data_IF_843668348559
#
_entry.id   IF_843668348559
#
_cell.length_a   1.000
_cell.length_b   1.000
_cell.length_c   1.000
_cell.angle_alpha   90.00
_cell.angle_beta   90.00
_cell.angle_gamma   90.00
#
_symmetry.space_group_name_H-M   'P 1'
#
loop_
_entity.id
_entity.type
_entity.pdbx_description
1 polymer ?
#
# COMPACT_ATOMS: atom_id res chain seq x y z
N UNK A 1 14.48 -9.47 2.82
CA UNK A 1 13.00 -9.44 2.33
C UNK A 1 13.38 -8.11 1.17
N UNK A 2 12.76 -8.57 0.11
CA UNK A 2 12.47 -7.67 -1.24
C UNK A 2 11.31 -7.16 -2.01
N UNK A 3 10.76 -6.16 -2.01
CA UNK A 3 9.72 -6.38 -2.87
C UNK A 3 9.96 -6.08 -4.60
N UNK A 4 9.28 -6.57 -5.39
CA UNK A 4 9.48 -6.67 -6.23
C UNK A 4 8.44 -6.58 -7.64
N UNK A 5 7.48 -5.68 -7.10
CA UNK A 5 6.46 -4.90 -7.62
C UNK A 5 7.02 -3.95 -9.24
N UNK A 6 8.06 -3.43 -8.49
CA UNK A 6 8.64 -2.85 -9.69
C UNK A 6 9.97 -3.26 -10.35
N UNK A 7 10.76 -2.73 -11.65
CA UNK A 7 12.01 -3.05 -11.81
C UNK A 7 13.20 -3.17 -11.41
N UNK A 8 13.38 -2.71 -10.19
CA UNK A 8 14.53 -2.20 -9.49
C UNK A 8 14.81 -3.42 -8.45
N UNK A 9 13.19 -3.55 -7.80
CA UNK A 9 13.66 -4.27 -6.63
C UNK A 9 13.36 -6.08 -7.51
N UNK A 10 13.04 -5.91 -8.50
CA UNK A 10 13.08 -7.35 -9.58
C UNK A 10 14.76 -7.27 -10.03
N UNK A 11 15.39 -6.53 -10.33
CA UNK A 11 16.60 -6.69 -10.48
C UNK A 11 17.55 -6.82 -9.35
N UNK A 12 17.44 -6.15 -8.15
CA UNK A 12 18.09 -6.21 -6.93
C UNK A 12 17.74 -7.53 -6.42
N UNK A 13 16.56 -8.33 -6.12
CA UNK A 13 16.28 -9.79 -6.03
C UNK A 13 17.30 -10.93 -6.87
N UNK A 14 17.32 -10.27 -8.39
CA UNK A 14 18.01 -11.34 -8.97
C UNK A 14 19.43 -11.53 -8.75
N UNK A 15 20.12 -10.10 -8.67
CA UNK A 15 21.50 -9.98 -7.79
C UNK A 15 21.85 -10.80 -6.88
N UNK A 16 20.96 -10.59 -6.15
CA UNK A 16 21.40 -11.28 -4.23
C UNK A 16 20.88 -12.93 -4.32
N UNK A 17 20.09 -13.40 -5.23
CA UNK A 17 19.78 -14.87 -5.65
C UNK A 17 21.03 -15.80 -6.26
N UNK A 18 21.82 -14.91 -6.86
CA UNK A 18 23.01 -15.33 -7.41
C UNK A 18 23.85 -15.96 -6.98
N UNK A 19 23.84 -17.21 -7.25
CA UNK A 19 25.35 -17.92 -6.20
C UNK A 19 24.19 -18.40 -4.73
N UNK A 20 23.47 -18.10 -4.39
CA UNK A 20 23.19 -18.29 -3.06
C UNK A 20 21.63 -19.58 -2.96
N UNK A 21 21.18 -20.39 -2.28
CA UNK A 21 20.23 -20.91 -2.25
C UNK A 21 18.66 -19.80 -2.23
N UNK A 22 17.42 -20.67 -2.46
CA UNK A 22 16.45 -19.90 -2.79
C UNK A 22 15.73 -19.11 -1.73
N UNK A 23 16.02 -19.75 -0.57
CA UNK A 23 15.27 -19.72 0.99
C UNK A 23 16.17 -18.45 1.30
N UNK A 24 17.51 -17.60 0.51
CA UNK A 24 17.95 -16.65 1.18
C UNK A 24 17.64 -14.93 1.16
N UNK A 25 16.73 -14.67 -0.60
CA UNK A 25 16.08 -13.80 -0.27
C UNK A 25 14.74 -13.99 -0.37
N UNK A 26 13.90 -13.66 0.67
CA UNK A 26 12.94 -13.41 0.56
C UNK A 26 12.05 -12.26 -0.27
N UNK A 27 10.98 -12.66 -1.53
CA UNK A 27 10.36 -11.93 -1.70
C UNK A 27 9.17 -11.80 -1.82
N UNK A 28 8.31 -10.44 -1.94
CA UNK A 28 7.60 -9.54 -1.35
C UNK A 28 6.81 -9.24 -2.87
N UNK A 29 5.06 -9.40 -2.55
CA UNK A 29 4.51 -8.55 -3.97
C UNK A 29 3.19 -8.42 -3.33
N UNK A 30 2.72 -7.34 -4.24
CA UNK A 30 0.83 -7.13 -3.52
C UNK A 30 0.43 -6.94 -5.37
N UNK A 31 0.97 -7.12 -6.27
CA UNK A 31 0.18 -7.12 -7.38
C UNK A 31 0.12 -8.24 -8.44
N UNK A 32 1.31 -9.11 -7.98
CA UNK A 32 1.02 -10.65 -8.60
C UNK A 32 0.97 -11.78 -7.62
N UNK A 33 0.75 -12.77 -7.81
CA UNK A 33 1.23 -14.20 -7.64
C UNK A 33 2.64 -14.64 -7.73
N UNK A 34 3.25 -14.81 -6.76
CA UNK A 34 4.79 -15.53 -6.84
C UNK A 34 4.92 -16.72 -6.97
N UNK A 35 5.24 -17.21 -7.87
CA UNK A 35 5.56 -18.88 -8.52
C UNK A 35 7.25 -19.04 -8.21
N UNK A 36 7.48 -20.48 -7.78
CA UNK A 36 8.69 -21.25 -8.07
C UNK A 36 9.21 -21.64 -6.18
N UNK A 37 10.59 -22.20 -6.52
CA UNK A 37 11.48 -23.10 -4.63
C UNK A 37 11.16 -21.84 -3.79
N UNK A 38 11.71 -20.62 -4.23
CA UNK A 38 12.09 -20.15 -3.28
C UNK A 38 11.02 -19.28 -2.49
N UNK A 39 11.29 -18.85 -0.82
CA UNK A 39 10.56 -18.22 -0.21
C UNK A 39 9.84 -16.86 -0.19
N UNK A 40 8.38 -17.00 -0.28
CA UNK A 40 7.79 -15.85 -1.24
C UNK A 40 6.47 -15.49 -0.28
N UNK A 41 6.06 -14.15 0.25
CA UNK A 41 5.36 -13.28 0.70
C UNK A 41 4.10 -12.97 -0.38
N UNK A 42 3.08 -13.06 -1.02
CA UNK A 42 2.28 -11.95 -1.81
C UNK A 42 0.91 -12.09 -0.89
N UNK A 43 0.35 -10.20 -1.53
CA UNK A 43 -0.56 -10.38 -1.14
C UNK A 43 -1.63 -10.21 -2.85
N UNK A 44 -2.82 -11.10 -2.50
CA UNK A 44 -3.69 -10.94 -4.17
C UNK A 44 -5.34 -10.78 -3.82
N UNK A 45 -5.75 -10.06 -4.52
CA UNK A 45 -7.24 -9.66 -4.05
C UNK A 45 -7.34 -9.36 -2.48
N UNK A 46 -6.32 -9.04 -1.41
CA UNK A 46 -6.72 -8.85 -0.63
C UNK A 46 -6.14 -9.74 0.80
N UNK A 47 -5.47 -10.94 -0.14
CA UNK A 47 -5.44 -12.00 0.57
C UNK A 47 -3.87 -12.31 0.56
N UNK A 48 -3.31 -12.03 2.08
CA UNK A 48 -2.03 -12.59 2.12
C UNK A 48 -1.28 -14.38 1.99
N UNK A 49 -0.49 -14.56 1.13
CA UNK A 49 -0.42 -15.95 0.99
C UNK A 49 1.30 -15.88 1.94
N UNK A 50 1.04 -17.26 2.37
CA UNK A 50 2.96 -16.93 2.36
C UNK A 50 3.40 -18.39 1.76
N UNK A 51 4.52 -18.80 0.62
CA UNK A 51 4.76 -20.20 -0.17
C UNK A 51 6.69 -20.47 0.39
N UNK A 52 6.57 -22.04 0.33
CA UNK A 52 8.44 -21.66 1.08
C UNK A 52 8.30 -23.33 0.15
N UNK A 53 9.11 -23.21 -0.64
CA UNK A 53 9.38 -24.65 -1.62
C UNK A 53 8.09 -25.13 -2.88
N UNK A 54 7.70 -24.13 -2.80
CA UNK A 54 6.76 -24.44 -4.10
C UNK A 54 5.15 -24.74 -3.27
N UNK A 55 5.03 -24.88 -1.64
CA UNK A 55 4.02 -24.86 -0.99
C UNK A 55 3.71 -23.91 -0.09
N UNK A 56 2.12 -23.64 -0.37
CA UNK A 56 1.52 -22.81 0.71
C UNK A 56 1.73 -23.13 2.10
N UNK A 57 2.67 -22.18 2.68
CA UNK A 57 2.39 -22.18 4.09
C UNK A 57 1.42 -22.03 5.27
N UNK A 58 1.29 -20.71 4.74
CA UNK A 58 -0.29 -20.42 5.23
C UNK A 58 -0.93 -18.90 4.15
N UNK A 59 -2.07 -18.79 4.78
CA UNK A 59 -2.98 -17.31 4.06
C UNK A 59 -3.82 -17.04 5.08
N UNK A 60 -3.86 -15.88 4.94
CA UNK A 60 -5.02 -15.16 5.71
C UNK A 60 -5.72 -13.97 4.92
N UNK A 61 -6.79 -13.17 5.07
CA UNK A 61 -7.56 -12.15 4.81
C UNK A 61 -6.98 -10.46 5.36
N UNK A 62 -6.28 -9.49 4.64
CA UNK A 62 -5.80 -8.64 4.82
C UNK A 62 -7.62 -7.18 4.90
N UNK A 63 -8.41 -7.76 3.79
CA UNK A 63 -9.49 -7.09 3.73
C UNK A 63 -10.08 -6.54 5.21
N UNK A 64 -10.44 -7.49 6.28
CA UNK A 64 -10.46 -7.28 7.72
C UNK A 64 -9.91 -6.20 8.46
N UNK A 65 -9.02 -5.98 8.02
CA UNK A 65 -7.74 -5.02 8.43
C UNK A 65 -8.04 -3.43 8.20
N UNK A 66 -8.96 -2.76 8.73
CA UNK A 66 -9.27 -1.15 8.45
C UNK A 66 -8.25 -0.75 8.52
N UNK A 67 -7.16 -0.63 9.32
CA UNK A 67 -6.39 -0.08 9.45
C UNK A 67 -4.82 -0.19 8.04
N UNK A 68 -5.28 -1.05 7.11
CA UNK A 68 -4.59 -1.53 5.94
C UNK A 68 -4.85 -1.44 4.52
N UNK A 69 -5.57 0.14 3.98
CA UNK A 69 -6.76 0.39 2.92
C UNK A 69 -5.40 -0.12 2.07
N UNK A 70 -6.01 -0.77 0.50
CA UNK A 70 -5.22 -0.36 -0.50
C UNK A 70 -3.71 -1.27 -0.63
N UNK A 71 -3.35 -1.53 -1.96
CA UNK A 71 -2.51 -2.65 -2.39
C UNK A 71 -1.33 -1.99 -1.97
N UNK A 72 -0.84 -0.99 -1.40
CA UNK A 72 0.75 -0.13 -0.94
C UNK A 72 0.79 -1.22 0.45
N UNK A 73 -0.25 -0.52 1.49
CA UNK A 73 -0.89 -1.40 2.71
C UNK A 73 -0.51 -2.80 2.93
N UNK A 74 -1.16 -3.78 1.62
CA UNK A 74 -1.01 -4.70 1.66
C UNK A 74 0.76 -5.33 1.22
N UNK A 75 1.16 -4.42 0.53
CA UNK A 75 2.85 -5.05 0.31
C UNK A 75 3.58 -4.90 1.51
N UNK A 76 2.90 -3.68 2.30
CA UNK A 76 3.57 -3.33 3.85
C UNK A 76 3.94 -4.58 4.78
N UNK A 77 2.44 -4.70 4.73
CA UNK A 77 1.95 -6.05 5.25
C UNK A 77 2.79 -7.42 5.14
N UNK A 78 2.94 -7.75 3.37
CA UNK A 78 3.68 -8.92 3.61
C UNK A 78 5.07 -8.70 3.96
N UNK A 79 5.73 -7.02 3.67
CA UNK A 79 6.98 -7.10 3.87
C UNK A 79 7.32 -7.24 5.57
N UNK A 80 6.40 -6.83 6.09
CA UNK A 80 6.57 -6.98 7.82
C UNK A 80 6.10 -8.53 8.33
N UNK A 81 5.21 -9.26 7.70
CA UNK A 81 4.86 -10.67 7.56
C UNK A 81 6.12 -11.49 7.69
N UNK A 82 7.12 -10.68 6.04
CA UNK A 82 8.32 -11.69 5.81
C UNK A 82 9.13 -11.29 6.52
N UNK A 83 9.52 -10.27 7.34
CA UNK A 83 10.73 -10.47 8.19
C UNK A 83 10.28 -10.89 9.43
N UNK A 84 8.74 -10.98 10.16
CA UNK A 84 8.51 -11.55 11.05
C UNK A 84 9.10 -12.85 11.22
N UNK A 85 8.58 -13.47 9.82
CA UNK A 85 8.39 -14.74 10.06
C UNK A 85 10.23 -15.79 9.76
N UNK A 86 11.30 -14.79 8.94
CA UNK A 86 12.55 -14.58 8.83
C UNK A 86 13.53 -14.69 10.37
N UNK A 87 12.39 -13.45 11.64
CA UNK A 87 13.01 -13.91 12.71
C UNK A 87 11.91 -15.47 13.62
N UNK A 88 11.40 -15.96 12.76
CA UNK A 88 11.20 -17.22 13.22
C UNK A 88 9.95 -17.61 14.05
N UNK A 89 9.09 -16.13 13.46
CA UNK A 89 7.70 -16.37 14.32
C UNK A 89 6.98 -16.46 13.83
N UNK A 90 5.64 -17.59 14.64
CA UNK A 90 4.76 -18.39 13.60
C UNK A 90 3.45 -17.72 12.80
N UNK A 91 3.17 -18.16 11.87
CA UNK A 91 1.87 -17.47 11.19
C UNK A 91 0.96 -16.62 11.66
N UNK A 92 0.28 -17.56 13.19
CA UNK A 92 -0.70 -17.24 13.71
C UNK A 92 -0.41 -16.03 14.57
N UNK A 93 0.77 -16.61 15.59
CA UNK A 93 1.33 -14.73 16.40
C UNK A 93 1.27 -13.38 15.00
N UNK A 94 1.46 -13.66 13.91
CA UNK A 94 2.17 -12.55 13.05
C UNK A 94 0.63 -12.00 12.72
N UNK A 95 -0.30 -12.55 12.11
CA UNK A 95 -2.01 -12.46 12.04
C UNK A 95 -2.45 -12.03 13.14
N UNK A 96 -2.33 -12.64 14.53
CA UNK A 96 -2.90 -11.79 15.79
C UNK A 96 -2.63 -10.45 16.10
N UNK A 97 -1.28 -10.26 15.77
CA UNK A 97 -0.63 -8.99 16.11
C UNK A 97 -1.09 -7.85 14.88
N UNK A 98 -1.09 -8.22 13.74
CA UNK A 98 -1.65 -7.87 12.27
C UNK A 98 -3.20 -7.34 12.77
N UNK A 99 -3.81 -8.41 13.45
CA UNK A 99 -5.11 -7.93 13.82
C UNK A 99 -5.67 -6.61 14.68
N UNK A 100 -4.13 -6.66 15.31
CA UNK A 100 -4.48 -5.44 16.75
C UNK A 100 -3.64 -4.35 16.22
N UNK A 101 -3.36 -4.30 15.06
CA UNK A 101 -2.68 -3.14 14.51
C UNK A 101 -3.64 -2.18 13.96
N UNK A 102 -3.87 -1.00 14.96
CA UNK A 102 -4.70 -0.04 14.96
C UNK A 102 -3.97 1.31 13.59
N UNK A 103 -3.07 1.28 12.62
CA UNK A 103 -2.91 2.06 11.53
C UNK A 103 -1.76 3.17 12.49
N UNK A 104 -1.14 3.90 11.59
CA UNK A 104 -0.73 5.00 11.97
C UNK A 104 -1.28 6.48 11.94
N UNK A 105 -0.98 7.31 12.48
CA UNK A 105 -1.38 8.54 12.74
C UNK A 105 -1.22 9.59 11.84
N UNK A 106 -2.63 10.05 10.68
CA UNK A 106 -2.26 10.83 9.72
C UNK A 106 -1.61 9.93 8.24
N UNK A 107 -1.60 8.55 8.37
CA UNK A 107 -1.35 7.70 7.35
C UNK A 107 -2.39 6.81 6.80
N UNK A 108 -3.21 7.55 6.03
CA UNK A 108 -4.95 6.72 5.62
C UNK A 108 -5.58 5.82 6.86
N UNK A 109 -5.71 6.94 7.90
CA UNK A 109 -6.30 7.01 9.41
C UNK A 109 -7.84 7.27 8.99
N UNK A 110 -8.47 6.14 9.57
CA UNK A 110 -10.06 6.41 9.27
C UNK A 110 -10.23 7.37 11.27
N UNK A 111 -10.61 8.18 10.68
CA UNK A 111 -10.75 8.86 12.06
C UNK A 111 -12.49 8.73 12.65
N UNK A 112 -13.25 8.91 11.48
CA UNK A 112 -14.85 8.27 12.16
C UNK A 112 -15.52 7.64 10.66
N UNK A 113 -16.44 7.66 11.34
CA UNK A 113 -17.52 6.64 10.27
C UNK A 113 -18.82 7.60 10.59
N UNK A 114 -19.71 8.43 9.77
CA UNK A 114 -20.96 8.72 10.30
C UNK A 114 -21.95 8.85 8.88
N UNK A 115 -22.91 8.39 9.20
CA UNK A 115 -23.57 7.97 8.07
C UNK A 115 -23.33 7.08 6.83
N UNK A 116 -22.29 6.33 7.14
CA UNK A 116 -21.94 5.29 6.72
C UNK A 116 -20.79 6.16 5.47
N UNK A 117 -20.34 7.29 5.40
CA UNK A 117 -19.30 8.28 5.23
C UNK A 117 -18.21 7.96 6.03
N UNK A 118 -17.15 7.74 5.33
CA UNK A 118 -15.50 7.48 6.10
C UNK A 118 -14.84 8.83 6.03
N UNK A 119 -14.32 9.13 7.24
CA UNK A 119 -13.77 9.82 7.15
C UNK A 119 -12.18 9.77 7.45
N UNK A 120 -11.19 9.54 6.35
CA UNK A 120 -9.72 9.27 6.18
C UNK A 120 -8.79 10.44 6.46
N UNK A 121 -8.11 10.52 7.78
CA UNK A 121 -6.90 11.35 7.51
C UNK A 121 -5.22 10.52 6.62
N UNK A 122 -5.43 11.34 5.73
CA UNK A 122 -3.55 11.09 5.12
C UNK A 122 -2.89 12.33 4.62
N UNK A 123 -3.06 13.12 5.61
CA UNK A 123 -2.38 14.43 5.84
C UNK A 123 -0.88 13.87 5.64
N UNK A 124 -0.50 13.17 6.03
CA UNK A 124 1.11 12.12 5.61
C UNK A 124 1.47 12.10 4.01
N UNK A 125 0.43 11.86 3.08
CA UNK A 125 0.67 12.02 1.52
C UNK A 125 1.03 13.39 1.23
N UNK A 126 2.29 13.64 1.34
CA UNK A 126 2.91 15.11 1.29
C UNK A 126 3.30 15.29 -0.68
N UNK A 127 2.88 14.35 -1.29
CA UNK A 127 3.90 14.25 -2.53
C UNK A 127 2.61 13.67 -3.57
N UNK A 128 2.66 14.06 -4.65
CA UNK A 128 1.85 12.84 -5.29
C UNK A 128 1.86 11.50 -5.30
N UNK A 129 2.81 10.81 -5.65
CA UNK A 129 2.60 9.65 -5.90
C UNK A 129 2.23 8.87 -4.09
N UNK A 130 2.39 9.39 -3.49
CA UNK A 130 1.18 9.17 -1.98
C UNK A 130 0.35 9.15 -1.84
N UNK A 131 -0.40 10.24 -2.70
CA UNK A 131 -1.62 11.22 -2.46
C UNK A 131 -2.51 9.89 -3.81
N UNK A 132 -2.28 9.80 -4.73
CA UNK A 132 -2.52 8.68 -5.82
C UNK A 132 -2.54 7.50 -5.46
N UNK A 133 -1.47 6.98 -4.36
CA UNK A 133 -1.86 5.62 -3.71
C UNK A 133 -3.15 5.56 -2.69
N UNK A 134 -3.23 6.86 -1.85
CA UNK A 134 -4.54 6.99 -1.15
C UNK A 134 -5.64 6.81 -1.65
N UNK A 135 -5.90 7.98 -3.20
CA UNK A 135 -7.18 8.28 -3.41
C UNK A 135 -7.33 6.35 -4.80
N UNK A 136 -6.56 5.86 -5.01
CA UNK A 136 -6.43 4.54 -5.60
C UNK A 136 -7.08 3.38 -4.73
N UNK A 137 -7.39 3.61 -2.89
CA UNK A 137 -7.88 2.46 -2.20
C UNK A 137 -8.91 3.07 -1.97
N UNK A 138 -9.48 3.81 -2.41
CA UNK A 138 -10.79 4.64 -2.17
C UNK A 138 -11.77 4.67 -3.28
N UNK A 139 -12.48 4.65 -3.11
CA UNK A 139 -14.33 4.81 -4.55
C UNK A 139 -14.84 6.30 -3.63
N UNK A 140 -15.79 7.08 -4.66
CA UNK A 140 -16.43 8.14 -4.20
C UNK A 140 -15.88 9.09 -3.52
N UNK A 141 -14.62 9.90 -3.88
CA UNK A 141 -13.77 10.69 -2.69
C UNK A 141 -14.39 11.91 -2.56
N UNK A 142 -15.04 12.91 -1.25
CA UNK A 142 -14.80 13.70 -1.34
C UNK A 142 -13.58 14.26 -0.77
N UNK A 143 -12.34 14.90 -1.65
CA UNK A 143 -10.82 14.71 -1.63
C UNK A 143 -10.84 16.73 -0.82
N UNK A 144 -10.45 16.81 0.18
CA UNK A 144 -9.54 18.01 0.81
C UNK A 144 -8.31 17.89 0.48
N UNK A 145 -8.09 18.76 -0.12
CA UNK A 145 -6.43 18.77 -0.85
C UNK A 145 -6.02 20.49 -0.68
N UNK A 146 -4.30 20.79 -0.69
CA UNK A 146 -3.81 21.76 -0.70
C UNK A 146 -2.55 21.23 -0.33
N UNK A 147 -2.02 22.58 -0.19
CA UNK A 147 -0.67 22.77 -0.03
C UNK A 147 0.52 23.38 -0.69
N UNK A 148 1.82 24.32 -0.48
CA UNK A 148 2.19 24.24 -1.49
C UNK A 148 3.19 23.53 -2.78
N UNK A 149 3.08 23.70 -3.70
CA UNK A 149 3.58 23.35 -4.97
C UNK A 149 4.79 22.32 -4.66
N UNK A 150 5.02 21.01 -5.22
CA UNK A 150 6.34 20.84 -5.32
C UNK A 150 6.86 20.42 -6.91
N UNK A 151 8.21 20.13 -6.94
CA UNK A 151 8.60 20.37 -8.37
C UNK A 151 8.06 18.70 -9.23
N UNK A 152 7.50 19.00 -10.12
CA UNK A 152 6.41 18.09 -10.69
C UNK A 152 4.87 18.08 -11.07
N UNK A 153 4.47 19.61 -10.02
CA UNK A 153 3.37 19.79 -9.88
C UNK A 153 2.37 18.65 -9.69
N UNK A 154 1.16 18.43 -10.29
CA UNK A 154 -0.12 17.68 -10.12
C UNK A 154 0.21 16.20 -10.98
N UNK A 155 1.17 16.32 -11.85
CA UNK A 155 1.05 15.51 -12.83
C UNK A 155 1.43 13.69 -12.34
N UNK A 156 1.02 13.10 -13.20
CA UNK A 156 0.33 11.76 -12.90
C UNK A 156 -0.78 11.15 -11.86
N UNK A 157 -1.60 12.03 -11.24
CA UNK A 157 -2.74 12.01 -10.52
C UNK A 157 -4.23 11.63 -11.59
N UNK A 158 -4.00 11.96 -13.01
CA UNK A 158 -4.99 11.65 -13.70
C UNK A 158 -5.60 10.55 -13.92
N UNK A 159 -5.19 9.13 -13.74
CA UNK A 159 -5.59 8.22 -13.35
C UNK A 159 -6.17 7.73 -12.11
N UNK A 160 -6.01 8.49 -11.10
CA UNK A 160 -6.51 8.45 -9.43
C UNK A 160 -7.42 8.94 -9.20
N UNK A 161 -7.64 10.17 -10.08
CA UNK A 161 -8.56 11.25 -9.72
C UNK A 161 -9.71 11.12 -10.41
N UNK A 162 -10.12 9.86 -10.95
CA UNK A 162 -11.46 9.30 -11.88
C UNK A 162 -12.18 8.94 -10.33
N UNK A 163 -11.32 8.54 -9.26
CA UNK A 163 -12.43 8.22 -7.64
C UNK A 163 -12.55 9.07 -6.93
N UNK A 164 -12.26 10.55 -7.82
CA UNK A 164 -12.62 11.87 -7.08
C UNK A 164 -14.21 12.17 -7.60
N UNK A 165 -14.98 12.39 -6.70
CA UNK A 165 -16.28 12.89 -7.01
C UNK A 165 -16.08 14.65 -6.83
N UNK A 166 -15.52 15.39 -6.16
CA UNK A 166 -15.58 16.22 -5.81
C UNK A 166 -13.94 16.78 -5.10
N UNK A 167 -13.29 17.81 -5.22
CA UNK A 167 -11.92 18.07 -4.92
C UNK A 167 -12.60 19.48 -3.82
N UNK A 168 -12.03 20.02 -2.47
CA UNK A 168 -12.29 20.67 -1.84
C UNK A 168 -10.74 21.38 -1.91
N UNK A 169 -10.19 22.27 -2.36
CA UNK A 169 -8.99 22.87 -1.95
C UNK A 169 -8.52 23.85 -1.30
N UNK A 170 -7.88 23.89 -0.42
CA UNK A 170 -7.12 25.00 0.77
C UNK A 170 -6.18 25.01 0.70
N UNK A 171 -5.50 26.28 1.40
CA UNK A 171 -4.66 26.69 1.56
C UNK A 171 -4.33 27.99 1.00
N UNK A 172 -2.95 28.99 0.98
CA UNK A 172 -2.59 30.08 0.10
C UNK A 172 -2.64 30.04 -1.33
N UNK A 173 -2.24 28.64 -1.58
CA UNK A 173 -2.12 28.41 -3.39
C UNK A 173 -3.36 27.86 -3.83
N UNK A 174 -4.53 27.87 -3.35
CA UNK A 174 -5.77 26.84 -3.53
C UNK A 174 -6.38 27.34 -4.72
N UNK A 175 -5.80 28.17 -5.83
CA UNK A 175 -6.48 28.66 -6.82
C UNK A 175 -5.13 28.01 -7.45
N UNK A 176 -4.31 28.26 -7.89
CA UNK A 176 -2.86 27.84 -8.77
C UNK A 176 -3.12 26.28 -8.73
N UNK A 177 -3.52 25.26 -7.76
CA UNK A 177 -3.31 24.16 -7.49
C UNK A 177 -4.44 23.42 -8.02
N UNK A 178 -5.79 24.25 -7.69
CA UNK A 178 -7.08 23.93 -8.12
C UNK A 178 -7.01 23.85 -9.93
N UNK A 179 -6.63 24.78 -10.69
CA UNK A 179 -6.44 25.06 -12.03
C UNK A 179 -5.38 23.39 -12.47
N UNK A 180 -4.75 23.38 -11.83
CA UNK A 180 -3.98 21.63 -12.08
C UNK A 180 -4.61 20.52 -11.55
N UNK A 181 -6.02 20.59 -11.21
CA UNK A 181 -6.70 19.26 -10.70
C UNK A 181 -7.14 18.63 -12.12
N UNK A 182 -6.86 17.12 -12.41
CA UNK A 182 -7.78 16.67 -13.14
C UNK A 182 -9.31 15.91 -13.17
N UNK A 183 -9.65 16.53 -11.77
CA UNK A 183 -11.14 16.50 -11.36
C UNK A 183 -11.82 17.56 -10.87
N UNK A 184 -13.69 17.48 -10.81
CA UNK A 184 -14.11 18.41 -10.58
C UNK A 184 -13.64 19.21 -8.98
N UNK A 185 -13.68 20.02 -8.73
CA UNK A 185 -13.51 21.15 -7.58
C UNK A 185 -14.34 22.34 -7.13
#
# INVERSE_FOLDING_TARGET
VIGIDDAEGRFLAAQLQQGRNDDSVLQVSACRKLTGAGWMVFARKGFLSEYRKGRQVAAFDLRQHAALPGAHNHQNACAAYAVCRALGLSPKNIETAMASFAGLPHRSQLVAEINQVRFVNDSKATNVESAKKALMAFANIRWICGGAEKEGGLDGLQGAASAVSKAYVIGAEAAAFAAQLPCPY
#
